data_IF_671081936933
#
_entry.id   IF_671081936933
#
_cell.length_a   1.000
_cell.length_b   1.000
_cell.length_c   1.000
_cell.angle_alpha   90.00
_cell.angle_beta   90.00
_cell.angle_gamma   90.00
#
_symmetry.space_group_name_H-M   'P 1'
#
loop_
_entity.id
_entity.type
_entity.pdbx_description
1 polymer ?
#
# COMPACT_ATOMS: atom_id res chain seq x y z
N UNK A 1 19.13 -1.27 10.82
CA UNK A 1 20.14 -1.81 10.03
C UNK A 1 20.52 -0.97 8.67
N UNK A 2 21.04 0.07 8.75
CA UNK A 2 20.75 0.60 7.40
C UNK A 2 22.16 0.36 6.76
N UNK A 3 22.24 -0.16 5.41
CA UNK A 3 22.81 -0.83 4.62
C UNK A 3 23.83 0.41 3.99
N UNK A 4 25.00 0.89 5.01
CA UNK A 4 26.17 1.41 5.18
C UNK A 4 27.16 0.40 3.57
N UNK A 5 26.93 0.31 2.48
CA UNK A 5 27.75 -0.37 1.02
C UNK A 5 29.02 -0.31 1.45
N UNK A 6 30.43 -0.84 2.59
CA UNK A 6 31.90 -0.57 2.43
C UNK A 6 32.60 -0.22 1.02
N UNK A 7 33.41 0.42 1.25
CA UNK A 7 34.02 0.96 0.17
C UNK A 7 34.60 -0.62 -0.33
N UNK A 8 34.60 -1.44 -0.06
CA UNK A 8 34.75 -2.56 -1.05
C UNK A 8 33.76 -3.10 -1.16
N UNK A 9 33.06 -3.32 -2.45
CA UNK A 9 32.00 -3.79 -3.19
C UNK A 9 31.70 -4.81 -2.89
N UNK A 10 30.49 -5.48 -2.38
CA UNK A 10 29.82 -6.81 -2.18
C UNK A 10 29.69 -7.24 -3.22
N UNK A 11 30.39 -7.74 -4.26
CA UNK A 11 30.13 -8.24 -5.87
C UNK A 11 28.62 -8.55 -6.15
N UNK A 12 27.52 -8.66 -6.79
CA UNK A 12 26.75 -8.96 -7.07
C UNK A 12 26.67 -10.70 -6.88
N UNK A 13 25.87 -11.28 -6.33
CA UNK A 13 26.07 -12.79 -6.26
C UNK A 13 24.57 -13.20 -7.00
N UNK A 14 23.90 -12.48 -7.41
CA UNK A 14 22.63 -12.80 -8.43
C UNK A 14 22.62 -11.60 -9.08
N UNK A 15 21.78 -12.31 -10.69
CA UNK A 15 21.39 -11.33 -11.74
C UNK A 15 20.04 -11.55 -12.24
N UNK A 16 19.65 -10.87 -13.56
CA UNK A 16 18.43 -10.99 -14.09
C UNK A 16 18.94 -11.76 -15.36
N UNK A 17 17.95 -12.71 -15.77
CA UNK A 17 17.66 -13.15 -16.98
C UNK A 17 16.44 -13.65 -17.66
N UNK A 18 16.49 -13.68 -18.62
CA UNK A 18 15.09 -14.77 -19.19
C UNK A 18 14.72 -16.10 -18.72
N UNK A 19 13.91 -16.48 -18.80
CA UNK A 19 13.37 -17.87 -18.17
C UNK A 19 14.22 -18.38 -18.97
N UNK A 20 14.99 -20.14 -19.05
CA UNK A 20 15.14 -20.61 -19.99
C UNK A 20 14.07 -21.68 -19.91
N UNK A 21 13.09 -21.69 -19.68
CA UNK A 21 11.86 -22.79 -20.00
C UNK A 21 11.32 -22.69 -20.71
N UNK A 22 10.73 -23.60 -21.31
CA UNK A 22 9.99 -23.78 -22.93
C UNK A 22 9.37 -23.06 -23.08
N UNK A 23 8.06 -22.86 -21.79
CA UNK A 23 6.86 -22.36 -21.41
C UNK A 23 7.16 -20.88 -21.72
N UNK A 24 8.29 -20.22 -21.53
CA UNK A 24 8.77 -18.69 -21.35
C UNK A 24 9.56 -18.26 -22.34
N UNK A 25 9.47 -19.02 -23.40
CA UNK A 25 10.55 -18.76 -24.27
C UNK A 25 10.46 -17.62 -25.54
N UNK A 26 9.01 -16.88 -25.24
CA UNK A 26 8.75 -15.90 -26.38
C UNK A 26 10.09 -14.33 -26.11
N UNK A 27 11.30 -14.95 -25.14
CA UNK A 27 12.03 -14.04 -25.26
C UNK A 27 12.62 -14.15 -26.88
N UNK A 28 12.61 -15.46 -27.24
CA UNK A 28 13.50 -15.71 -28.73
C UNK A 28 13.08 -15.74 -30.00
N UNK A 29 11.10 -15.22 -29.86
CA UNK A 29 10.16 -15.18 -30.59
C UNK A 29 11.13 -13.34 -31.30
N UNK A 30 10.97 -13.11 -32.73
CA UNK A 30 11.22 -11.65 -33.29
C UNK A 30 9.91 -10.65 -32.99
N UNK A 31 9.92 -9.42 -32.38
CA UNK A 31 8.99 -8.35 -31.96
C UNK A 31 8.18 -8.19 -32.40
N UNK A 32 8.02 -8.54 -33.82
CA UNK A 32 6.37 -8.51 -34.34
C UNK A 32 5.66 -9.77 -33.98
N UNK A 33 5.73 -11.16 -34.12
CA UNK A 33 5.54 -11.67 -33.79
C UNK A 33 4.93 -12.09 -32.28
N UNK A 34 6.01 -11.33 -31.40
CA UNK A 34 5.90 -10.53 -30.02
C UNK A 34 4.42 -10.33 -29.85
N UNK A 35 4.50 -9.21 -30.75
CA UNK A 35 3.11 -8.18 -30.43
C UNK A 35 2.19 -8.43 -31.63
N UNK A 36 2.32 -9.80 -32.22
CA UNK A 36 1.11 -10.09 -32.52
C UNK A 36 0.19 -11.50 -31.40
N UNK A 37 1.12 -12.08 -31.10
CA UNK A 37 1.17 -12.57 -29.74
C UNK A 37 0.20 -12.08 -28.91
N UNK A 38 0.77 -10.93 -28.41
CA UNK A 38 0.48 -9.97 -27.26
C UNK A 38 -1.36 -10.06 -27.56
N UNK A 39 -1.49 -9.34 -28.99
CA UNK A 39 -3.43 -9.70 -29.02
C UNK A 39 -4.06 -10.94 -29.29
N UNK A 40 -3.38 -12.17 -29.13
CA UNK A 40 -4.25 -13.15 -28.79
C UNK A 40 -3.63 -13.69 -27.43
N UNK A 41 -3.30 -13.39 -26.58
CA UNK A 41 -3.24 -13.39 -24.34
C UNK A 41 -4.05 -13.94 -24.38
N UNK A 42 -5.28 -13.54 -24.75
CA UNK A 42 -6.79 -13.40 -23.98
C UNK A 42 -6.99 -15.19 -23.94
N UNK A 43 -6.15 -16.05 -24.70
CA UNK A 43 -6.50 -17.45 -24.88
C UNK A 43 -5.26 -18.34 -23.99
N UNK A 44 -4.20 -17.43 -23.62
CA UNK A 44 -2.40 -18.11 -23.27
C UNK A 44 -2.79 -18.57 -21.92
N UNK A 45 -2.81 -19.76 -21.41
CA UNK A 45 -2.66 -19.64 -19.88
C UNK A 45 -1.07 -19.70 -19.28
N UNK A 46 -0.07 -19.89 -19.75
CA UNK A 46 1.21 -19.08 -19.44
C UNK A 46 1.94 -17.83 -19.49
N UNK A 47 2.29 -17.21 -18.61
CA UNK A 47 2.75 -16.05 -18.97
C UNK A 47 4.74 -16.32 -19.68
N UNK A 48 4.34 -15.87 -21.38
CA UNK A 48 5.63 -16.44 -22.39
C UNK A 48 6.51 -15.48 -22.09
N UNK A 49 6.78 -14.19 -21.20
CA UNK A 49 7.97 -13.96 -21.04
C UNK A 49 7.88 -14.11 -19.56
N UNK A 50 8.67 -14.15 -19.00
CA UNK A 50 9.49 -14.31 -17.21
C UNK A 50 11.11 -14.09 -17.11
N UNK A 51 11.47 -13.02 -16.56
CA UNK A 51 12.48 -12.94 -15.81
C UNK A 51 12.69 -13.61 -14.47
N UNK A 52 13.91 -14.04 -14.52
CA UNK A 52 14.26 -15.14 -13.16
C UNK A 52 15.73 -14.46 -12.35
N UNK A 53 15.54 -14.62 -11.08
CA UNK A 53 17.03 -14.17 -10.54
C UNK A 53 17.81 -15.44 -10.38
N UNK A 54 18.59 -15.67 -11.15
CA UNK A 54 19.57 -16.11 -10.70
C UNK A 54 20.82 -16.21 -10.52
N UNK A 55 21.42 -17.58 -9.33
CA UNK A 55 22.83 -17.14 -8.61
C UNK A 55 24.05 -16.86 -9.56
N UNK A 56 25.22 -16.12 -9.39
CA UNK A 56 26.26 -16.05 -9.78
C UNK A 56 27.57 -17.02 -9.60
N UNK A 57 27.13 -17.64 -8.59
CA UNK A 57 28.20 -18.38 -7.73
C UNK A 57 26.80 -19.55 -6.74
N UNK A 58 27.60 -19.77 -5.81
CA UNK A 58 27.14 -20.68 -4.85
C UNK A 58 26.35 -19.91 -3.85
N UNK A 59 25.25 -19.68 -3.27
CA UNK A 59 24.79 -18.64 -2.24
C UNK A 59 25.11 -19.73 -0.81
N UNK A 60 25.47 -19.28 0.54
CA UNK A 60 25.67 -19.96 1.76
C UNK A 60 24.00 -19.36 2.94
N UNK A 61 23.48 -20.41 3.37
CA UNK A 61 22.73 -20.42 3.72
C UNK A 61 22.79 -18.76 5.25
N UNK A 62 22.12 -18.44 4.88
CA UNK A 62 22.29 -17.03 5.92
C UNK A 62 22.87 -15.73 5.01
N UNK A 63 23.49 -15.51 3.66
CA UNK A 63 23.68 -14.80 3.06
C UNK A 63 23.22 -14.31 2.48
N UNK A 64 23.25 -12.66 1.60
CA UNK A 64 22.28 -12.00 1.79
C UNK A 64 22.64 -11.79 -0.11
N UNK A 65 21.26 -11.54 -0.71
CA UNK A 65 21.26 -11.72 -1.97
C UNK A 65 21.46 -10.52 -2.19
N UNK A 66 22.30 -10.08 -3.54
CA UNK A 66 22.78 -8.86 -3.92
C UNK A 66 22.67 -8.61 -5.46
N UNK A 67 22.37 -7.99 -6.05
CA UNK A 67 21.67 -7.63 -7.64
C UNK A 67 22.70 -6.44 -8.20
N UNK A 68 23.30 -6.44 -9.05
CA UNK A 68 23.46 -5.27 -9.31
C UNK A 68 22.61 -4.53 -10.26
N UNK A 69 22.04 -3.25 -9.62
CA UNK A 69 20.87 -2.55 -10.59
C UNK A 69 21.70 -1.55 -11.24
N UNK A 70 22.84 -1.61 -11.80
CA UNK A 70 23.20 -0.63 -13.05
C UNK A 70 23.61 0.22 -12.73
N UNK A 71 24.85 1.40 -13.38
CA UNK A 71 25.51 2.20 -12.66
C UNK A 71 24.65 3.48 -12.90
N UNK A 72 23.44 3.53 -13.76
CA UNK A 72 22.49 4.54 -13.44
C UNK A 72 22.07 4.38 -11.85
N UNK A 73 21.65 3.59 -11.48
CA UNK A 73 20.91 3.21 -9.95
C UNK A 73 21.67 4.18 -9.19
N UNK A 74 23.15 3.41 -9.42
CA UNK A 74 24.52 3.38 -8.36
C UNK A 74 24.49 5.12 -8.12
N UNK A 75 24.53 5.63 -9.22
CA UNK A 75 24.94 6.92 -9.05
C UNK A 75 24.36 8.07 -8.62
N UNK A 76 22.44 7.69 -8.74
CA UNK A 76 21.69 8.25 -8.12
C UNK A 76 21.51 8.28 -6.65
N UNK A 77 21.56 6.66 -6.08
CA UNK A 77 21.57 6.15 -4.57
C UNK A 77 22.91 7.43 -4.20
N UNK A 78 24.16 7.12 -4.55
CA UNK A 78 25.08 7.58 -4.21
C UNK A 78 25.03 9.73 -4.16
N UNK A 79 24.26 9.94 -5.18
CA UNK A 79 23.99 11.45 -4.97
C UNK A 79 22.68 11.45 -4.06
N UNK A 80 21.94 10.54 -3.83
CA UNK A 80 21.14 10.35 -3.04
C UNK A 80 21.44 10.91 -1.70
N UNK A 81 22.28 9.88 -0.88
CA UNK A 81 23.00 10.07 0.16
C UNK A 81 23.87 11.12 0.65
N UNK A 82 24.51 11.14 -0.36
CA UNK A 82 25.11 12.75 -0.07
C UNK A 82 24.40 14.15 0.14
N UNK A 83 23.26 14.57 -0.85
CA UNK A 83 22.13 15.66 -0.47
C UNK A 83 20.78 15.19 0.41
N UNK A 84 20.68 13.85 0.45
CA UNK A 84 19.79 13.98 1.33
C UNK A 84 19.72 14.70 2.68
N UNK A 85 18.47 15.41 2.72
CA UNK A 85 17.94 15.89 4.20
C UNK A 85 17.17 15.09 4.48
N UNK A 86 17.25 15.11 6.21
CA UNK A 86 15.85 14.00 6.80
C UNK A 86 14.81 15.37 6.45
N UNK A 87 13.51 15.21 6.85
CA UNK A 87 12.45 15.80 7.26
C UNK A 87 12.69 16.87 8.36
N UNK A 88 12.15 18.08 8.19
CA UNK A 88 12.76 18.67 9.34
C UNK A 88 11.99 18.44 10.86
N UNK A 89 12.50 18.95 12.15
CA UNK A 89 11.98 18.49 13.34
C UNK A 89 10.47 18.82 13.63
N UNK A 90 9.30 18.30 13.93
CA UNK A 90 8.60 18.83 14.52
C UNK A 90 8.32 19.84 15.05
N UNK A 91 7.74 21.12 14.69
CA UNK A 91 7.31 22.37 15.19
C UNK A 91 5.85 22.17 16.46
N UNK A 92 5.05 22.04 15.69
CA UNK A 92 3.98 21.40 16.08
C UNK A 92 2.95 20.61 16.49
N UNK A 93 3.54 19.19 16.15
CA UNK A 93 3.09 18.20 15.63
C UNK A 93 2.28 17.71 14.95
N UNK A 94 2.14 18.40 13.58
CA UNK A 94 1.30 18.30 12.66
C UNK A 94 2.15 17.99 10.97
N UNK A 95 3.82 17.52 11.49
CA UNK A 95 4.58 17.06 10.76
C UNK A 95 4.64 15.42 10.61
N UNK A 96 4.90 15.17 9.27
CA UNK A 96 4.49 13.38 8.68
C UNK A 96 5.30 12.71 9.71
N UNK A 97 4.31 11.53 10.21
CA UNK A 97 4.64 10.16 10.30
C UNK A 97 3.83 9.68 9.87
N UNK A 98 4.39 7.98 9.68
CA UNK A 98 3.86 7.21 8.94
C UNK A 98 2.72 6.70 9.45
N UNK A 99 1.14 6.04 9.47
CA UNK A 99 0.11 5.74 10.02
C UNK A 99 0.59 4.52 11.15
N UNK A 100 1.86 3.29 10.82
CA UNK A 100 1.72 2.87 11.39
C UNK A 100 2.88 3.30 13.08
N UNK A 101 3.43 3.88 12.64
CA UNK A 101 4.15 4.66 14.12
C UNK A 101 2.65 5.09 14.74
N UNK A 102 2.22 6.12 14.32
CA UNK A 102 0.82 6.38 15.16
C UNK A 102 0.18 5.36 15.71
N UNK A 103 -0.24 4.25 15.01
CA UNK A 103 -1.21 3.51 15.74
C UNK A 103 -0.82 2.59 16.71
N UNK A 104 0.55 2.39 16.62
CA UNK A 104 1.13 1.71 17.76
C UNK A 104 1.41 2.89 19.10
N UNK A 105 1.88 4.07 18.77
CA UNK A 105 1.82 4.80 19.91
C UNK A 105 0.40 5.94 20.68
N UNK A 106 -0.39 5.44 19.69
CA UNK A 106 -1.86 6.18 20.46
C UNK A 106 -2.82 5.04 20.35
N UNK A 107 -2.85 5.04 22.26
CA UNK A 107 -4.18 4.11 22.58
C UNK A 107 -5.14 4.73 22.91
N UNK A 108 -5.20 5.93 22.86
CA UNK A 108 -6.46 6.77 22.72
C UNK A 108 -6.67 7.74 21.72
N UNK A 109 -7.12 7.07 21.12
CA UNK A 109 -8.30 7.92 19.59
C UNK A 109 -9.00 9.80 20.37
N UNK A 110 -8.22 10.51 19.44
CA UNK A 110 -9.05 12.03 19.43
C UNK A 110 -10.15 11.45 18.77
N UNK A 111 -11.34 12.55 19.85
CA UNK A 111 -12.60 12.38 18.90
C UNK A 111 -12.75 13.94 17.85
N UNK A 112 -14.00 13.95 17.44
CA UNK A 112 -13.62 15.36 16.03
C UNK A 112 -13.78 16.67 16.89
N UNK A 113 -14.16 16.69 17.82
CA UNK A 113 -13.89 18.10 18.87
C UNK A 113 -12.59 17.96 19.14
N UNK A 114 -12.01 16.88 19.80
CA UNK A 114 -10.00 17.58 20.00
C UNK A 114 -9.45 17.34 18.68
N UNK A 115 -9.67 17.02 17.57
CA UNK A 115 -9.14 16.95 16.38
C UNK A 115 -9.40 18.47 16.04
N UNK A 116 -9.60 19.64 16.19
CA UNK A 116 -9.81 21.17 15.72
C UNK A 116 -8.92 21.80 16.79
N UNK A 117 -8.08 21.10 18.06
CA UNK A 117 -7.26 21.91 18.89
C UNK A 117 -6.11 20.99 18.44
N UNK A 118 -6.23 19.73 18.27
CA UNK A 118 -4.90 18.96 18.28
C UNK A 118 -5.02 17.65 16.96
N UNK A 119 -4.70 18.25 16.21
CA UNK A 119 -5.16 17.49 14.75
C UNK A 119 -3.93 16.20 14.74
N UNK A 120 -4.54 15.31 13.82
CA UNK A 120 -3.57 14.25 13.17
C UNK A 120 -2.41 15.01 12.28
N UNK A 121 -1.23 14.62 12.12
CA UNK A 121 -0.52 15.03 10.82
C UNK A 121 -1.78 14.63 9.59
N UNK A 122 -1.28 15.56 8.35
CA UNK A 122 -2.26 15.77 7.52
C UNK A 122 -2.42 14.43 6.54
N UNK A 123 -1.43 13.43 6.32
CA UNK A 123 -1.21 12.58 6.19
C UNK A 123 -2.05 11.10 6.43
N UNK A 124 -2.76 11.42 7.77
CA UNK A 124 -3.30 10.10 8.41
C UNK A 124 -4.99 10.82 8.76
N UNK A 125 -5.69 9.46 8.55
CA UNK A 125 -7.13 9.57 9.30
C UNK A 125 -7.32 8.00 9.61
N UNK A 126 -8.71 8.01 10.82
CA UNK A 126 -9.07 7.08 11.37
C UNK A 126 -10.16 6.05 10.12
N UNK A 127 -9.23 4.83 10.41
CA UNK A 127 -10.40 3.71 9.77
C UNK A 127 -11.00 2.67 10.47
N UNK A 128 -12.15 2.40 10.37
CA UNK A 128 -12.43 1.45 11.30
C UNK A 128 -13.06 -0.11 10.17
N UNK A 129 -13.07 -1.08 10.44
CA UNK A 129 -13.32 -2.31 10.52
C UNK A 129 -14.60 -2.61 10.46
N UNK A 130 -15.89 -2.59 10.27
CA UNK A 130 -16.78 -2.26 9.53
C UNK A 130 -17.62 -2.82 8.15
N UNK A 131 -18.22 -4.15 8.36
CA UNK A 131 -18.85 -4.60 7.52
C UNK A 131 -20.47 -4.25 7.20
N UNK A 132 -20.60 -3.13 6.04
CA UNK A 132 -22.22 -2.93 6.04
C UNK A 132 -22.85 -3.11 5.23
N UNK A 133 -24.38 -3.46 5.21
CA UNK A 133 -24.81 -4.29 4.40
C UNK A 133 -25.83 -3.52 4.22
N UNK A 134 -26.37 -2.92 3.09
CA UNK A 134 -28.30 -2.48 3.11
C UNK A 134 -29.14 -3.35 3.50
N UNK A 135 -29.15 -4.33 3.25
CA UNK A 135 -30.01 -5.64 3.24
C UNK A 135 -30.33 -6.15 5.07
N UNK A 136 -29.17 -5.91 5.81
CA UNK A 136 -29.26 -6.11 6.97
C UNK A 136 -29.30 -4.80 7.83
N UNK A 137 -29.74 -3.88 7.24
CA UNK A 137 -30.14 -2.31 7.92
C UNK A 137 -31.60 -2.26 7.37
N UNK A 138 -32.93 -2.83 6.89
CA UNK A 138 -34.25 -2.95 6.89
C UNK A 138 -34.50 -2.21 8.21
N UNK A 139 -35.37 -1.88 8.01
CA UNK A 139 -36.35 -0.29 9.08
C UNK A 139 -36.75 -1.22 10.26
N UNK A 140 -36.43 -2.58 11.02
CA UNK A 140 -37.03 -3.49 12.05
C UNK A 140 -36.35 -3.52 12.74
N UNK A 141 -36.82 -3.33 14.26
CA UNK A 141 -37.07 -3.38 15.29
C UNK A 141 -35.19 -3.29 15.95
N UNK A 142 -34.64 -1.81 16.09
CA UNK A 142 -33.97 -1.38 17.33
C UNK A 142 -33.75 0.62 16.39
N UNK A 143 -33.52 0.65 15.11
CA UNK A 143 -33.43 1.58 14.91
C UNK A 143 -34.38 3.37 15.77
N UNK A 144 -33.76 3.36 16.70
CA UNK A 144 -34.35 5.08 16.96
C UNK A 144 -33.44 5.88 16.39
N UNK A 145 -34.31 6.18 15.05
CA UNK A 145 -34.51 6.89 14.06
C UNK A 145 -35.04 8.42 14.79
N UNK A 146 -33.80 9.16 15.75
CA UNK A 146 -34.48 10.92 16.34
C UNK A 146 -33.90 11.26 15.19
N UNK A 147 -35.36 12.05 14.52
CA UNK A 147 -34.95 13.28 13.37
C UNK A 147 -34.28 14.67 14.79
N UNK A 148 -33.53 14.66 14.53
CA UNK A 148 -32.58 16.01 15.34
C UNK A 148 -33.29 17.03 14.69
N UNK A 149 -34.36 18.11 15.45
CA UNK A 149 -34.65 19.12 15.23
C UNK A 149 -33.57 20.15 14.62
N UNK A 150 -33.40 20.61 13.18
CA UNK A 150 -32.66 21.31 12.44
C UNK A 150 -31.72 20.79 11.36
N UNK A 151 -31.46 19.53 11.25
CA UNK A 151 -30.76 19.15 9.95
C UNK A 151 -31.38 17.74 9.41
N UNK A 152 -32.85 17.79 9.00
CA UNK A 152 -33.24 16.53 8.48
C UNK A 152 -32.63 15.19 7.96
N UNK A 153 -31.34 14.86 8.44
CA UNK A 153 -30.47 13.13 7.68
C UNK A 153 -30.88 12.46 8.51
N UNK A 154 -31.38 11.43 8.27
CA UNK A 154 -31.56 10.36 8.93
C UNK A 154 -30.47 9.31 9.17
N UNK A 155 -30.65 8.96 10.90
CA UNK A 155 -29.31 8.23 12.05
C UNK A 155 -29.84 6.85 12.03
N UNK A 156 -29.08 6.12 11.82
CA UNK A 156 -28.84 4.75 11.99
C UNK A 156 -27.74 4.85 12.92
N UNK A 157 -28.37 3.73 14.00
CA UNK A 157 -27.34 3.22 15.62
C UNK A 157 -27.60 2.20 15.59
N UNK A 158 -26.14 1.45 15.57
CA UNK A 158 -25.86 -0.02 15.74
C UNK A 158 -24.88 0.19 16.51
N UNK A 159 -24.68 -1.41 17.60
CA UNK A 159 -23.93 -1.43 18.34
C UNK A 159 -22.56 -2.83 17.19
N UNK A 160 -21.20 -2.53 17.48
CA UNK A 160 -20.71 -2.80 16.91
C UNK A 160 -20.33 -4.74 17.14
N UNK A 161 -20.09 -5.79 16.23
CA UNK A 161 -20.43 -6.73 16.67
C UNK A 161 -18.97 -7.80 15.73
N UNK A 162 -18.41 -8.52 16.46
CA UNK A 162 -16.94 -8.88 16.13
C UNK A 162 -17.98 -10.33 15.33
N UNK A 163 -17.81 -10.23 13.99
CA UNK A 163 -18.64 -11.76 13.02
C UNK A 163 -16.79 -12.17 11.87
N UNK A 164 -17.14 -12.89 11.87
CA UNK A 164 -15.92 -14.06 11.23
C UNK A 164 -15.51 -13.05 9.54
N UNK A 165 -14.57 -12.60 9.48
CA UNK A 165 -14.11 -11.70 8.50
C UNK A 165 -13.63 -10.31 8.58
N UNK A 166 -14.27 -10.30 9.60
CA UNK A 166 -14.40 -8.38 10.03
C UNK A 166 -13.31 -7.84 9.61
N UNK A 167 -12.31 -8.24 9.85
CA UNK A 167 -10.44 -8.05 9.92
C UNK A 167 -10.06 -7.82 8.78
N UNK A 168 -10.74 -8.25 7.79
CA UNK A 168 -10.38 -8.02 5.86
C UNK A 168 -10.30 -6.54 5.90
N UNK A 169 -8.93 -6.49 5.19
CA UNK A 169 -9.39 -4.91 3.84
C UNK A 169 -10.23 -4.56 3.41
N UNK A 170 -10.90 -5.19 3.19
CA UNK A 170 -12.29 -4.99 1.97
C UNK A 170 -13.17 -4.08 3.21
N UNK A 171 -13.29 -4.71 4.67
CA UNK A 171 -14.42 -4.07 5.50
C UNK A 171 -13.89 -2.84 5.84
N UNK A 172 -12.33 -2.25 5.76
CA UNK A 172 -11.40 -1.51 6.02
C UNK A 172 -12.54 0.05 5.88
N UNK A 173 -12.69 0.53 6.29
CA UNK A 173 -13.21 1.91 5.93
C UNK A 173 -13.15 3.38 6.99
N UNK A 174 -13.28 4.72 5.90
CA UNK A 174 -12.79 5.49 7.04
C UNK A 174 -13.72 5.98 7.84
N UNK A 175 -13.73 6.63 9.11
CA UNK A 175 -14.84 6.69 10.12
C UNK A 175 -14.36 7.83 10.97
N UNK A 176 -14.93 8.54 11.61
CA UNK A 176 -14.64 9.78 12.36
C UNK A 176 -15.20 9.37 14.03
N UNK A 177 -14.16 9.45 14.90
CA UNK A 177 -14.56 9.16 16.01
C UNK A 177 -15.56 10.14 16.86
N UNK A 178 -16.32 10.12 17.21
CA UNK A 178 -17.42 11.13 18.28
C UNK A 178 -17.47 11.09 19.26
N UNK A 179 -17.41 10.05 19.81
CA UNK A 179 -16.94 10.47 21.52
C UNK A 179 -16.28 8.93 22.13
N UNK A 180 -15.83 8.76 23.19
CA UNK A 180 -15.15 7.95 23.45
C UNK A 180 -16.03 7.25 25.23
N UNK A 181 -16.12 5.88 25.03
CA UNK A 181 -17.01 5.21 26.20
C UNK A 181 -16.52 4.72 27.26
N UNK A 182 -16.66 5.32 28.36
CA UNK A 182 -15.85 4.43 29.50
C UNK A 182 -16.63 3.55 30.24
N UNK A 183 -15.90 1.89 30.02
CA UNK A 183 -16.68 0.41 30.27
C UNK A 183 -17.17 0.75 31.81
N UNK A 184 -18.20 1.23 32.80
CA UNK A 184 -18.17 1.63 33.77
C UNK A 184 -19.19 0.35 34.71
N UNK A 185 -19.76 -0.41 33.66
CA UNK A 185 -20.54 -1.38 33.99
C UNK A 185 -19.78 -3.14 33.53
N UNK A 186 -19.04 -3.79 34.47
CA UNK A 186 -19.24 -4.63 34.43
C UNK A 186 -17.62 -5.37 35.42
N UNK A 187 -18.58 -5.98 36.29
CA UNK A 187 -17.75 -6.87 37.16
C UNK A 187 -16.38 -7.59 36.77
N UNK A 188 -15.70 -7.62 35.53
CA UNK A 188 -14.94 -8.47 35.23
C UNK A 188 -13.74 -7.28 34.42
N UNK A 189 -12.61 -7.22 35.73
CA UNK A 189 -11.77 -6.40 35.60
C UNK A 189 -11.01 -6.45 33.87
N UNK A 190 -11.33 -7.98 33.76
CA UNK A 190 -10.47 -8.32 32.39
C UNK A 190 -11.05 -7.91 31.04
N UNK A 191 -12.01 -7.15 30.63
CA UNK A 191 -12.73 -6.56 29.59
C UNK A 191 -12.73 -5.21 29.21
N UNK A 192 -11.86 -4.59 30.26
CA UNK A 192 -11.85 -2.87 30.47
C UNK A 192 -11.01 -2.32 29.95
N UNK A 193 -11.83 -2.14 27.91
CA UNK A 193 -11.36 -1.60 27.39
C UNK A 193 -11.97 -0.38 27.21
N UNK A 194 -11.15 1.15 26.30
CA UNK A 194 -12.26 2.43 26.11
C UNK A 194 -13.01 1.87 24.57
N UNK A 195 -14.20 2.13 24.52
CA UNK A 195 -14.95 1.84 23.56
C UNK A 195 -14.99 3.05 23.00
N UNK A 196 -15.64 2.88 21.57
CA UNK A 196 -15.45 4.03 21.15
C UNK A 196 -17.07 4.39 20.39
N UNK A 197 -18.22 5.53 20.12
CA UNK A 197 -18.79 6.21 19.07
C UNK A 197 -18.42 6.35 17.62
N UNK A 198 -18.74 6.04 16.71
CA UNK A 198 -17.93 6.41 15.41
C UNK A 198 -19.26 6.25 14.59
N UNK A 199 -18.85 7.09 13.59
CA UNK A 199 -19.73 7.50 12.58
C UNK A 199 -18.90 6.69 10.69
N UNK A 200 -19.53 6.10 10.31
CA UNK A 200 -19.01 5.57 9.51
C UNK A 200 -19.22 6.25 8.21
N UNK A 201 -18.02 6.26 7.18
CA UNK A 201 -18.06 6.77 5.96
C UNK A 201 -18.15 5.71 4.93
N UNK A 202 -18.52 6.13 3.60
CA UNK A 202 -17.94 5.57 2.10
C UNK A 202 -16.91 5.67 2.08
N UNK A 203 -16.43 4.41 1.47
CA UNK A 203 -14.90 4.48 0.81
C UNK A 203 -15.28 4.46 -1.39
N UNK A 204 -14.51 4.91 -1.72
CA UNK A 204 -14.83 4.69 -3.28
C UNK A 204 -14.70 3.28 -3.45
N UNK A 205 -15.28 2.85 -4.88
CA UNK A 205 -15.62 1.57 -5.58
C UNK A 205 -16.44 0.51 -4.50
N UNK A 206 -17.51 0.86 -3.42
CA UNK A 206 -18.18 0.18 -3.11
C UNK A 206 -19.45 -0.79 -3.88
N UNK A 207 -19.28 -1.61 -3.60
CA UNK A 207 -20.65 -2.16 -4.22
C UNK A 207 -21.74 -1.26 -4.05
N UNK A 208 -23.09 -0.89 -4.36
CA UNK A 208 -24.31 -0.03 -3.89
C UNK A 208 -24.79 -0.84 -2.58
N UNK A 209 -24.99 -2.02 -2.30
CA UNK A 209 -25.28 -2.64 -1.43
C UNK A 209 -24.73 -2.53 0.07
N UNK A 210 -23.04 -1.97 0.32
CA UNK A 210 -22.30 -1.74 0.91
C UNK A 210 -22.18 0.13 1.23
N UNK A 211 -22.84 0.48 0.45
CA UNK A 211 -22.71 1.67 0.14
C UNK A 211 -23.82 2.25 1.75
N UNK A 212 -23.46 3.38 2.37
CA UNK A 212 -24.34 3.76 3.02
C UNK A 212 -24.87 5.05 2.64
N UNK A 213 -25.80 5.14 1.99
CA UNK A 213 -26.78 6.29 1.47
C UNK A 213 -26.79 7.28 1.61
N UNK A 214 -26.58 8.36 0.66
CA UNK A 214 -26.28 9.42 0.88
C UNK A 214 -27.74 10.36 1.74
N UNK A 215 -26.64 11.16 2.39
CA UNK A 215 -27.89 12.01 3.54
C UNK A 215 -27.76 11.45 4.85
N UNK A 216 -27.25 9.99 4.95
CA UNK A 216 -27.98 9.29 5.71
C UNK A 216 -26.39 9.22 6.90
N UNK A 217 -26.95 9.20 7.98
CA UNK A 217 -25.26 9.34 8.76
C UNK A 217 -25.47 7.24 9.97
N UNK A 218 -24.51 7.02 9.95
CA UNK A 218 -24.91 5.62 10.05
C UNK A 218 -23.27 5.65 11.04
N UNK A 219 -24.20 5.52 12.43
CA UNK A 219 -23.28 5.79 13.89
C UNK A 219 -23.21 4.41 14.61
N UNK A 220 -21.55 4.06 14.84
CA UNK A 220 -21.40 2.41 15.16
C UNK A 220 -21.61 2.45 16.56
N UNK A 221 -21.93 2.13 17.67
CA UNK A 221 -21.12 2.16 18.84
C UNK A 221 -20.72 0.81 19.69
N UNK A 222 -20.12 0.84 20.65
CA UNK A 222 -19.25 -0.14 21.12
C UNK A 222 -17.93 -0.74 20.79
N UNK A 223 -17.73 0.47 19.70
CA UNK A 223 -16.22 -0.05 18.82
C UNK A 223 -15.09 -0.22 20.16
N UNK A 224 -14.23 -1.35 19.70
CA UNK A 224 -12.96 -1.63 20.63
C UNK A 224 -12.16 -0.63 20.08
N UNK A 225 -11.12 -0.43 20.98
CA UNK A 225 -9.78 0.50 19.61
C UNK A 225 -9.39 -0.73 18.41
N UNK A 226 -9.28 -2.00 18.42
CA UNK A 226 -8.19 -2.49 17.62
C UNK A 226 -8.93 -2.77 16.65
N UNK A 227 -10.69 -2.36 16.39
CA UNK A 227 -11.24 -2.41 15.05
C UNK A 227 -11.03 -0.97 14.43
N UNK A 228 -10.08 -0.07 15.34
CA UNK A 228 -10.13 1.17 14.50
C UNK A 228 -8.62 1.34 14.22
N UNK A 229 -8.22 1.91 13.18
CA UNK A 229 -6.85 1.92 12.79
C UNK A 229 -6.60 3.64 12.19
N UNK A 230 -5.15 4.19 12.61
CA UNK A 230 -4.64 5.21 11.94
C UNK A 230 -4.32 4.54 10.01
N UNK A 231 -4.67 5.58 9.62
CA UNK A 231 -4.22 4.72 7.95
C UNK A 231 -3.82 6.06 6.99
N UNK A 232 -2.80 5.76 6.30
CA UNK A 232 -2.34 7.13 5.54
C UNK A 232 -3.03 7.60 4.62
N UNK A 233 -3.43 8.46 4.07
CA UNK A 233 -4.18 8.61 2.93
C UNK A 233 -3.67 8.38 1.46
N UNK A 234 -4.10 8.19 0.79
CA UNK A 234 -4.00 8.24 -0.11
C UNK A 234 -2.56 9.10 -1.12
N UNK A 235 -1.45 8.44 -1.98
CA UNK A 235 0.01 9.45 -2.27
C UNK A 235 0.74 10.13 -0.96
N UNK A 236 0.08 9.43 0.15
CA UNK A 236 1.10 10.27 1.37
C UNK A 236 2.18 9.41 2.14
N UNK A 237 2.01 8.16 1.55
CA UNK A 237 2.83 7.44 2.32
C UNK A 237 4.23 7.46 2.29
N UNK A 238 5.31 6.90 2.90
CA UNK A 238 6.59 7.01 2.76
C UNK A 238 7.42 7.18 1.33
N UNK A 239 6.94 6.28 0.65
CA UNK A 239 7.38 6.54 -0.73
C UNK A 239 6.78 7.65 -1.58
N UNK A 240 5.75 8.23 -1.37
CA UNK A 240 5.74 9.39 -1.65
C UNK A 240 6.58 11.02 -1.21
N UNK A 241 7.12 10.55 -0.25
CA UNK A 241 7.80 11.62 0.59
C UNK A 241 8.73 12.35 -0.50
N UNK A 242 8.92 13.77 -0.77
CA UNK A 242 9.63 14.48 -1.76
C UNK A 242 10.75 13.77 -1.97
N UNK A 243 11.30 13.51 -0.29
CA UNK A 243 13.20 13.18 0.02
C UNK A 243 12.84 11.63 -0.38
N UNK A 244 12.17 10.93 -0.37
CA UNK A 244 12.05 9.46 -0.74
C UNK A 244 13.13 9.14 -1.70
N UNK A 245 13.87 8.28 -1.92
CA UNK A 245 14.71 7.61 -3.28
C UNK A 245 13.67 6.96 -3.99
N UNK A 246 13.63 7.30 -4.85
CA UNK A 246 12.81 6.59 -6.56
C UNK A 246 14.02 6.59 -7.68
N UNK A 247 14.88 5.43 -8.37
CA UNK A 247 15.01 5.10 -9.55
C UNK A 247 15.23 3.99 -9.92
N UNK A 248 14.59 4.27 -11.10
CA UNK A 248 14.98 2.52 -12.33
C UNK A 248 16.09 2.16 -11.85
N UNK A 249 15.67 0.46 -11.63
CA UNK A 249 16.61 -0.24 -12.06
C UNK A 249 16.84 -0.53 -13.71
N UNK A 250 18.31 -0.33 -13.36
CA UNK A 250 18.68 -0.44 -15.14
C UNK A 250 19.09 -1.83 -15.47
N UNK A 251 18.41 -2.82 -16.44
CA UNK A 251 18.83 -3.82 -17.25
C UNK A 251 19.71 -3.56 -17.94
N UNK A 252 20.67 -4.31 -17.45
CA UNK A 252 22.04 -4.43 -18.68
C UNK A 252 21.28 -5.13 -20.31
N UNK A 253 22.42 -4.29 -21.27
CA UNK A 253 21.50 -4.46 -23.00
C UNK A 253 21.64 -6.16 -22.83
N UNK A 254 22.69 -6.81 -22.34
CA UNK A 254 23.07 -8.05 -22.71
C UNK A 254 21.80 -9.21 -22.47
N UNK A 255 20.64 -8.48 -21.02
CA UNK A 255 19.95 -8.96 -21.20
C UNK A 255 18.47 -9.00 -22.26
N UNK A 256 18.44 -8.27 -23.02
CA UNK A 256 17.64 -7.73 -24.29
C UNK A 256 17.72 -8.42 -25.97
N UNK A 257 17.34 -9.56 -25.96
CA UNK A 257 17.41 -10.21 -27.36
C UNK A 257 17.90 -9.16 -28.18
N UNK A 258 19.05 -9.85 -28.71
CA UNK A 258 19.39 -8.89 -30.01
C UNK A 258 18.52 -8.36 -31.40
N UNK A 259 17.52 -9.87 -31.68
CA UNK A 259 16.51 -9.20 -32.44
C UNK A 259 14.90 -8.51 -31.87
N UNK A 260 15.28 -7.95 -30.77
CA UNK A 260 14.36 -6.46 -30.06
C UNK A 260 15.29 -5.16 -30.18
N UNK A 261 16.52 -5.28 -30.63
CA UNK A 261 17.37 -3.84 -30.42
C UNK A 261 17.41 -3.03 -31.85
N UNK A 262 16.89 -2.28 -32.06
CA UNK A 262 16.96 -1.18 -33.30
C UNK A 262 18.09 -1.18 -34.02
N UNK A 263 19.41 -1.13 -33.42
CA UNK A 263 20.85 -0.69 -33.56
C UNK A 263 21.31 -2.02 -33.96
N UNK A 264 21.28 -2.49 -35.13
CA UNK A 264 22.76 -2.95 -35.46
C UNK A 264 23.66 -2.42 -35.66
N UNK A 265 25.26 -2.86 -34.46
CA UNK A 265 26.07 -2.50 -34.42
C UNK A 265 26.81 -2.13 -36.06
N UNK A 266 26.90 -1.03 -36.18
CA UNK A 266 27.72 -0.15 -37.95
C UNK A 266 29.10 -1.43 -37.95
N UNK A 267 29.88 -1.55 -36.84
CA UNK A 267 30.95 -1.84 -36.54
C UNK A 267 31.39 -3.21 -37.50
N UNK A 268 30.75 -4.07 -38.07
CA UNK A 268 30.33 -5.06 -38.75
C UNK A 268 30.28 -4.96 -40.34
N UNK A 269 30.43 -3.67 -40.92
CA UNK A 269 29.80 -3.29 -42.36
C UNK A 269 31.45 -2.91 -43.06
N UNK A 270 32.30 -2.32 -41.79
CA UNK A 270 33.86 -1.75 -42.63
C UNK A 270 34.88 -3.15 -43.33
N UNK A 271 34.71 -3.64 -42.26
CA UNK A 271 35.75 -5.27 -42.73
C UNK A 271 35.82 -6.26 -43.28
N UNK A 272 33.96 -5.90 -44.05
CA UNK A 272 33.90 -6.96 -45.49
C UNK A 272 33.32 -6.33 -46.80
N UNK A 273 34.48 -5.24 -46.81
CA UNK A 273 34.48 -4.23 -48.13
C UNK A 273 36.17 -3.97 -48.49
N UNK A 274 36.53 -4.63 -47.62
CA UNK A 274 38.32 -4.45 -47.57
C UNK A 274 39.14 -6.22 -47.75
N UNK A 275 37.82 -7.02 -48.45
CA UNK A 275 38.81 -8.54 -48.79
C UNK A 275 38.09 -8.41 -50.47
#
# INVERSE_FOLDING_TARGET
>A
NNHAIPKDRPQANVRLQWSNRTQHAWHKAPLDQLLQGMASIQNHTSGGLLLELVALRDIQPGEELLMDYGPGWQRAWETHVQNWQPPPPPTDGTQYAPAYVHDDAIQALRTQEELQEHPYPENIFTSCFYDYNVTQHTPDTTTRTKTNDNQNKPVTTVPWENKRGLFQLHNLRPCIILRRENSQLTHNRRKQGTRFVVQIRNRPNLAPHAKVPPGHVHIVTQVPRHAIRLTDKIYTTDQHLPQAFRHEIHLPDDVFPEQWKDLKKQQDVEEEQEQ
#
